data_IF_725233885303
#
_entry.id   IF_725233885303
#
_cell.length_a   1.000
_cell.length_b   1.000
_cell.length_c   1.000
_cell.angle_alpha   90.00
_cell.angle_beta   90.00
_cell.angle_gamma   90.00
#
_symmetry.space_group_name_H-M   'P 1'
#
loop_
_entity.id
_entity.type
_entity.pdbx_description
1 polymer ?
#
# COMPACT_ATOMS: atom_id res chain seq x y z
N UNK A 1 -3.88 11.86 -33.74
CA UNK A 1 -4.50 12.40 -32.31
C UNK A 1 -3.98 12.67 -31.44
N UNK A 2 -3.01 13.33 -30.91
CA UNK A 2 -2.46 13.95 -29.87
C UNK A 2 -2.70 13.49 -28.40
N UNK A 3 -3.49 12.34 -27.17
CA UNK A 3 -3.76 13.37 -25.94
C UNK A 3 -2.81 13.33 -25.51
N UNK A 4 -3.15 14.57 -24.75
CA UNK A 4 -2.14 14.95 -23.45
C UNK A 4 -2.66 14.03 -22.45
N UNK A 5 -1.82 13.52 -21.65
CA UNK A 5 -1.93 12.92 -20.34
C UNK A 5 -1.03 13.55 -19.26
N UNK A 6 -2.02 14.21 -18.74
CA UNK A 6 -2.00 14.74 -17.47
C UNK A 6 -1.20 14.29 -16.26
N UNK A 7 -0.49 14.03 -16.18
CA UNK A 7 0.37 12.83 -15.26
C UNK A 7 0.34 12.60 -13.76
N UNK A 8 -0.82 11.43 -13.51
CA UNK A 8 -1.44 11.16 -12.60
C UNK A 8 -0.16 10.30 -11.65
N UNK A 9 0.27 11.04 -10.26
CA UNK A 9 1.48 10.63 -9.41
C UNK A 9 0.49 9.88 -8.70
N UNK A 10 0.77 8.71 -8.49
CA UNK A 10 0.12 7.57 -7.72
C UNK A 10 0.90 7.70 -6.47
N UNK A 11 0.89 8.64 -5.50
CA UNK A 11 1.30 8.67 -3.81
C UNK A 11 0.93 7.07 -3.57
N UNK A 12 1.96 6.27 -3.82
CA UNK A 12 1.83 4.91 -2.55
C UNK A 12 2.20 5.54 -1.83
N UNK A 13 0.64 5.66 -0.57
CA UNK A 13 1.59 6.00 0.81
C UNK A 13 1.77 4.93 1.60
N UNK A 14 3.70 4.66 1.72
CA UNK A 14 3.96 4.27 2.79
C UNK A 14 3.64 4.81 4.01
N UNK A 15 2.95 3.86 4.99
CA UNK A 15 2.79 3.96 6.33
C UNK A 15 4.04 3.84 6.68
N UNK A 16 4.69 4.86 7.23
CA UNK A 16 5.92 4.57 8.13
C UNK A 16 5.38 4.85 9.96
N UNK A 17 5.38 3.25 10.33
CA UNK A 17 5.47 3.61 11.47
C UNK A 17 6.87 3.79 12.50
N UNK A 18 6.76 5.07 12.65
CA UNK A 18 7.80 5.38 13.66
C UNK A 18 8.02 5.22 14.95
N UNK A 19 8.29 3.94 15.20
CA UNK A 19 8.39 3.56 16.92
C UNK A 19 9.82 4.63 17.29
N UNK A 20 10.16 5.82 17.74
CA UNK A 20 11.23 5.95 18.24
C UNK A 20 11.74 5.65 19.29
N UNK A 21 12.48 4.49 19.66
CA UNK A 21 13.81 4.25 20.83
C UNK A 21 14.86 4.11 20.62
N UNK A 22 15.10 5.49 21.25
CA UNK A 22 16.52 6.08 21.53
C UNK A 22 17.79 4.95 22.04
N UNK A 23 19.22 5.12 21.53
CA UNK A 23 20.21 4.12 22.11
C UNK A 23 20.85 5.27 21.54
N UNK A 24 22.18 5.99 22.59
CA UNK A 24 23.22 6.91 22.54
C UNK A 24 24.10 7.07 22.00
N UNK A 25 24.71 7.63 21.55
CA UNK A 25 26.25 8.60 20.92
C UNK A 25 27.39 7.34 20.73
N UNK A 26 27.31 7.47 19.22
CA UNK A 26 28.87 7.47 18.91
C UNK A 26 29.60 8.90 18.28
N UNK A 27 30.23 8.86 18.76
CA UNK A 27 30.89 10.06 18.01
C UNK A 27 31.68 10.07 17.00
N UNK A 28 31.77 11.58 15.77
CA UNK A 28 32.66 11.77 15.05
C UNK A 28 33.61 11.12 14.13
N UNK A 29 32.70 11.74 12.96
CA UNK A 29 33.82 12.14 12.08
C UNK A 29 33.61 13.73 11.26
N UNK A 30 34.52 14.55 11.08
CA UNK A 30 34.43 15.77 10.48
C UNK A 30 35.03 15.27 9.05
N UNK A 31 34.27 15.87 8.09
CA UNK A 31 34.48 15.79 6.75
C UNK A 31 34.33 17.20 5.95
N UNK A 32 35.02 18.24 6.00
CA UNK A 32 34.91 19.46 5.14
C UNK A 32 34.95 19.03 3.76
N UNK A 33 34.37 19.69 3.02
CA UNK A 33 34.79 19.59 1.55
C UNK A 33 33.75 21.04 0.55
N UNK A 34 34.35 21.45 -0.34
CA UNK A 34 34.12 23.09 -0.38
C UNK A 34 33.60 23.70 -1.09
N UNK A 35 33.16 24.77 -0.49
CA UNK A 35 32.33 26.30 -1.18
C UNK A 35 32.76 26.03 -2.87
N UNK A 36 31.62 26.07 -3.74
CA UNK A 36 31.94 26.13 -4.95
C UNK A 36 31.03 27.84 -5.21
N UNK A 37 31.31 28.85 -5.42
CA UNK A 37 30.50 29.92 -5.76
C UNK A 37 30.37 29.49 -7.53
N UNK A 38 28.79 29.67 -7.95
CA UNK A 38 28.45 29.79 -9.18
C UNK A 38 28.07 31.69 -8.88
N UNK A 39 28.33 32.17 -9.83
CA UNK A 39 27.53 33.59 -10.19
C UNK A 39 25.67 33.71 -11.22
N UNK A 40 25.52 34.49 -11.20
CA UNK A 40 23.85 35.22 -11.36
C UNK A 40 24.48 34.71 -13.23
N UNK A 41 23.32 34.87 -13.43
CA UNK A 41 22.75 36.25 -15.07
C UNK A 41 21.65 36.59 -14.61
N UNK A 42 21.83 38.49 -14.33
CA UNK A 42 20.49 38.97 -14.67
C UNK A 42 20.31 39.00 -16.12
N UNK A 43 18.44 39.37 -16.55
CA UNK A 43 18.10 39.48 -17.22
C UNK A 43 16.80 39.73 -17.44
N UNK A 44 15.87 40.54 -17.21
CA UNK A 44 14.41 40.80 -17.26
C UNK A 44 14.32 41.53 -19.03
N UNK A 45 13.16 41.54 -19.60
CA UNK A 45 11.77 42.14 -19.24
C UNK A 45 10.84 41.86 -19.85
N UNK A 46 9.66 41.99 -18.82
CA UNK A 46 8.33 42.75 -19.10
C UNK A 46 7.73 41.93 -19.82
N UNK A 47 6.35 42.23 -19.55
CA UNK A 47 5.42 42.31 -20.17
C UNK A 47 3.85 41.05 -19.86
N UNK A 48 3.07 41.33 -19.80
CA UNK A 48 1.80 42.04 -19.49
C UNK A 48 0.36 41.61 -18.80
N UNK A 49 -0.21 42.89 -18.65
CA UNK A 49 -1.38 43.06 -17.38
C UNK A 49 -2.90 42.12 -17.93
N UNK A 50 -3.39 41.38 -17.56
CA UNK A 50 -4.50 41.61 -17.02
C UNK A 50 -5.49 40.81 -16.03
N UNK A 51 -6.00 42.13 -15.04
CA UNK A 51 -6.58 41.93 -14.35
C UNK A 51 -8.46 41.71 -14.38
N UNK A 52 -9.03 40.73 -14.38
CA UNK A 52 -10.13 40.51 -14.50
C UNK A 52 -11.31 39.91 -13.40
N UNK A 53 -11.81 40.59 -12.68
CA UNK A 53 -13.13 40.52 -12.03
C UNK A 53 -13.35 39.65 -11.03
N UNK A 54 -13.34 40.11 -9.60
CA UNK A 54 -14.09 39.78 -8.61
C UNK A 54 -15.73 40.05 -8.91
N UNK A 55 -16.49 38.75 -9.01
CA UNK A 55 -17.69 38.52 -8.48
C UNK A 55 -17.89 37.60 -7.63
N UNK A 56 -18.68 38.87 -6.81
CA UNK A 56 -19.53 38.82 -5.59
C UNK A 56 -21.08 37.94 -6.39
N UNK A 57 -20.99 36.87 -5.21
CA UNK A 57 -22.13 36.29 -4.92
C UNK A 57 -22.47 35.70 -3.73
N UNK A 58 -22.33 35.84 -2.58
CA UNK A 58 -23.40 35.11 -1.40
C UNK A 58 -25.11 34.74 -1.93
N UNK A 59 -25.57 33.58 -1.83
CA UNK A 59 -26.49 33.43 -1.90
C UNK A 59 -27.06 32.94 -0.24
N UNK A 60 -27.72 34.00 0.28
CA UNK A 60 -28.65 33.82 1.42
C UNK A 60 -28.68 32.20 2.19
N UNK A 61 -28.50 32.82 3.91
CA UNK A 61 -29.04 32.19 4.91
C UNK A 61 -29.98 31.47 4.66
N UNK A 62 -30.11 29.44 4.46
CA UNK A 62 -31.17 28.75 5.11
C UNK A 62 -31.58 28.39 6.41
N UNK A 63 -32.56 28.58 6.86
CA UNK A 63 -33.42 28.83 8.30
C UNK A 63 -32.82 27.36 8.97
N UNK A 64 -32.56 27.98 10.64
CA UNK A 64 -32.24 26.72 11.51
C UNK A 64 -33.96 26.16 12.08
N UNK A 65 -34.22 25.67 10.76
CA UNK A 65 -34.86 24.42 11.82
C UNK A 65 -34.98 23.42 13.45
N UNK A 66 -35.48 24.12 13.97
CA UNK A 66 -35.74 23.52 15.46
C UNK A 66 -35.98 22.28 15.57
N UNK A 67 -35.50 21.40 16.13
CA UNK A 67 -35.38 19.67 16.62
C UNK A 67 -36.69 19.79 17.35
N UNK A 68 -37.84 19.23 17.52
CA UNK A 68 -38.76 18.71 17.97
C UNK A 68 -38.12 17.94 19.04
N UNK A 69 -38.43 18.08 20.13
CA UNK A 69 -38.19 17.24 21.50
C UNK A 69 -38.74 15.97 21.54
N UNK A 70 -38.09 14.79 21.64
CA UNK A 70 -38.45 13.87 21.68
C UNK A 70 -38.84 13.47 23.17
N UNK A 71 -40.44 12.86 22.77
CA UNK A 71 -41.41 12.42 23.94
C UNK A 71 -40.38 11.30 23.99
N UNK A 72 -40.18 11.17 25.72
CA UNK A 72 -39.94 10.42 26.75
C UNK A 72 -40.79 8.85 26.33
N UNK A 73 -40.29 7.87 25.37
CA UNK A 73 -41.25 7.07 25.88
C UNK A 73 -40.56 5.79 27.33
N UNK A 74 -41.37 5.59 28.54
CA UNK A 74 -41.22 4.85 29.34
C UNK A 74 -40.41 3.14 28.98
N UNK A 75 -39.11 3.49 29.99
CA UNK A 75 -38.02 2.46 29.69
C UNK A 75 -38.64 1.18 30.20
N UNK A 76 -38.96 0.12 30.32
CA UNK A 76 -39.48 -0.96 30.46
C UNK A 76 -38.62 -1.49 31.86
N UNK A 77 -38.71 -2.36 32.77
CA UNK A 77 -37.68 -2.47 34.11
C UNK A 77 -37.36 -3.33 33.21
N UNK A 78 -35.72 -3.32 33.96
CA UNK A 78 -34.52 -4.32 33.39
C UNK A 78 -35.01 -5.96 34.20
N UNK A 79 -35.23 -6.93 33.18
CA UNK A 79 -35.33 -8.30 33.10
C UNK A 79 -33.47 -8.68 33.73
N UNK A 80 -34.73 -9.68 34.80
CA UNK A 80 -33.03 -10.65 35.22
C UNK A 80 -32.16 -11.36 34.63
N UNK A 81 -30.73 -10.77 34.14
CA UNK A 81 -29.58 -11.59 33.38
C UNK A 81 -29.13 -12.52 33.64
N UNK A 82 -29.48 -13.76 32.98
CA UNK A 82 -29.33 -14.71 32.83
C UNK A 82 -27.86 -15.02 32.90
N UNK A 83 -26.60 -15.15 33.68
CA UNK A 83 -25.58 -15.57 33.28
C UNK A 83 -24.99 -16.84 32.79
N UNK A 84 -24.76 -16.85 31.52
CA UNK A 84 -24.22 -17.69 30.76
C UNK A 84 -22.64 -18.30 31.88
N UNK A 85 -22.82 -18.70 32.44
CA UNK A 85 -21.56 -19.44 33.13
C UNK A 85 -19.87 -19.59 32.22
N UNK A 86 -18.99 -19.42 32.76
CA UNK A 86 -17.87 -19.15 31.57
C UNK A 86 -17.25 -20.50 31.70
N UNK A 87 -17.21 -21.32 30.37
CA UNK A 87 -16.59 -22.12 29.67
C UNK A 87 -15.21 -21.63 29.74
N UNK A 88 -14.20 -21.68 30.49
CA UNK A 88 -12.52 -21.88 30.54
C UNK A 88 -12.27 -22.56 29.36
N UNK A 89 -12.00 -21.91 28.23
CA UNK A 89 -11.64 -22.79 26.81
C UNK A 89 -10.16 -22.37 26.97
N UNK A 90 -9.39 -23.75 27.10
CA UNK A 90 -7.86 -22.93 27.74
C UNK A 90 -7.38 -22.88 26.11
N UNK A 91 -5.58 -21.73 26.52
CA UNK A 91 -5.39 -21.25 25.58
C UNK A 91 -4.38 -22.46 24.65
N UNK A 92 -5.37 -22.80 23.47
CA UNK A 92 -4.56 -23.57 22.34
C UNK A 92 -3.12 -23.17 22.36
N UNK A 93 -2.02 -23.69 22.69
CA UNK A 93 -0.89 -23.01 21.95
C UNK A 93 -0.72 -23.54 20.36
N UNK A 94 -1.19 -22.35 19.41
CA UNK A 94 -1.26 -22.68 18.27
C UNK A 94 0.49 -22.90 17.95
N UNK A 95 0.69 -24.08 17.07
CA UNK A 95 2.16 -23.80 17.15
C UNK A 95 2.28 -23.78 15.81
N UNK A 96 3.11 -22.19 15.92
CA UNK A 96 3.77 -21.70 14.92
C UNK A 96 4.37 -22.31 13.76
N UNK A 97 3.99 -22.93 12.69
CA UNK A 97 4.61 -23.11 11.45
C UNK A 97 5.66 -22.30 11.46
N UNK A 98 7.58 -23.00 12.03
CA UNK A 98 8.60 -21.72 11.89
C UNK A 98 9.03 -22.57 10.44
N UNK A 99 8.75 -21.68 9.87
CA UNK A 99 9.95 -21.45 8.28
C UNK A 99 11.31 -20.85 8.68
N UNK A 100 12.07 -21.47 8.01
CA UNK A 100 13.51 -21.17 8.65
C UNK A 100 13.57 -19.54 8.43
N UNK A 101 14.19 -19.12 9.82
CA UNK A 101 14.77 -18.14 9.53
C UNK A 101 15.24 -16.62 8.98
N UNK A 102 15.18 -17.28 7.43
CA UNK A 102 15.68 -16.06 6.54
C UNK A 102 14.90 -16.75 4.67
N UNK A 103 13.81 -17.27 5.29
CA UNK A 103 12.99 -17.81 4.30
C UNK A 103 12.30 -16.26 3.27
N UNK A 104 12.82 -16.80 2.21
CA UNK A 104 12.82 -15.74 0.40
C UNK A 104 11.25 -16.67 -0.05
N UNK A 105 10.63 -15.76 -0.01
CA UNK A 105 8.93 -16.28 -0.97
C UNK A 105 8.86 -15.76 -2.08
N UNK A 106 8.32 -16.34 -3.12
CA UNK A 106 7.70 -16.31 -4.18
C UNK A 106 6.42 -15.29 -3.75
N UNK A 107 6.03 -14.51 -4.67
CA UNK A 107 4.80 -14.25 -4.76
C UNK A 107 3.60 -14.87 -4.35
N UNK A 108 3.86 -16.12 -4.97
CA UNK A 108 2.75 -17.07 -4.93
C UNK A 108 2.97 -17.58 -3.55
N UNK A 109 4.14 -18.03 -2.99
CA UNK A 109 4.48 -18.73 -2.45
C UNK A 109 3.68 -17.61 -0.69
N UNK A 110 4.23 -15.94 -1.07
CA UNK A 110 3.23 -15.33 -0.29
C UNK A 110 1.88 -15.27 0.19
N UNK A 111 1.42 -15.43 -1.49
CA UNK A 111 0.20 -15.52 -1.39
C UNK A 111 -0.49 -16.74 -0.73
N UNK A 112 -0.35 -17.93 -0.73
CA UNK A 112 -0.50 -18.82 -0.54
C UNK A 112 -0.55 -18.88 0.84
N UNK A 113 0.46 -18.49 1.24
CA UNK A 113 0.54 -18.29 3.00
C UNK A 113 0.01 -17.60 3.72
N UNK A 114 -0.54 -16.50 2.62
CA UNK A 114 -1.61 -15.08 3.89
C UNK A 114 -2.90 -15.67 3.76
N UNK A 115 -3.22 -16.33 2.44
CA UNK A 115 -4.92 -16.54 1.77
C UNK A 115 -4.80 -17.48 2.81
N UNK A 116 -4.02 -18.35 3.36
CA UNK A 116 -4.92 -19.59 4.60
C UNK A 116 -4.61 -19.15 5.49
N UNK A 117 -4.21 -18.27 6.37
CA UNK A 117 -4.23 -17.81 7.22
C UNK A 117 -5.28 -16.52 7.44
N UNK A 118 -5.43 -15.47 6.59
CA UNK A 118 -6.81 -14.86 6.59
C UNK A 118 -8.05 -15.78 6.09
N UNK A 119 -8.42 -17.20 5.51
CA UNK A 119 -9.39 -17.75 5.53
C UNK A 119 -9.25 -18.60 7.02
N UNK A 120 -8.35 -18.72 7.92
CA UNK A 120 -8.39 -18.85 9.05
C UNK A 120 -9.22 -18.11 10.05
N UNK A 121 -8.69 -16.65 10.18
CA UNK A 121 -8.96 -15.25 10.17
C UNK A 121 -10.59 -15.01 9.77
N UNK A 122 -11.05 -15.09 8.43
CA UNK A 122 -11.95 -15.15 8.07
C UNK A 122 -12.59 -16.05 7.06
N UNK A 123 -14.03 -17.18 6.87
CA UNK A 123 -14.02 -17.82 5.75
C UNK A 123 -14.44 -17.23 4.34
N UNK A 124 -14.62 -16.29 3.86
CA UNK A 124 -14.86 -15.24 2.71
C UNK A 124 -13.62 -14.51 2.58
N UNK A 125 -12.66 -14.33 3.26
CA UNK A 125 -11.47 -13.67 2.79
C UNK A 125 -11.11 -13.23 1.77
N UNK A 126 -11.23 -12.40 0.91
CA UNK A 126 -10.76 -11.77 -0.79
C UNK A 126 -9.60 -10.84 -0.74
N UNK A 127 -8.41 -11.03 -1.36
CA UNK A 127 -7.03 -10.43 -1.34
C UNK A 127 -7.60 -9.12 -1.81
N UNK A 128 -6.87 -8.49 -1.54
CA UNK A 128 -7.06 -6.37 -2.12
C UNK A 128 -5.84 -6.19 -2.28
N UNK A 129 -4.52 -6.59 -1.96
CA UNK A 129 -3.47 -6.18 -2.11
C UNK A 129 -2.26 -7.04 -1.72
N UNK A 130 -0.96 -7.48 -2.60
CA UNK A 130 -0.15 -7.97 -1.89
C UNK A 130 1.14 -7.63 -2.62
N UNK A 131 1.89 -6.88 -1.41
CA UNK A 131 3.21 -6.42 -2.10
C UNK A 131 4.75 -6.85 -1.53
N UNK A 132 5.54 -6.51 -2.24
CA UNK A 132 7.20 -6.52 -1.00
C UNK A 132 7.24 -5.17 -0.13
N UNK A 133 7.70 -5.72 0.68
CA UNK A 133 7.78 -4.98 2.34
C UNK A 133 9.66 -4.21 1.76
N UNK A 134 9.45 -2.26 2.42
CA UNK A 134 10.66 -2.01 2.48
C UNK A 134 11.91 -2.73 3.08
N UNK A 135 11.66 -3.56 4.01
CA UNK A 135 12.63 -4.44 4.70
C UNK A 135 13.19 -5.82 3.50
N UNK A 136 12.46 -6.18 2.37
CA UNK A 136 12.50 -6.96 1.94
C UNK A 136 12.15 -6.64 0.08
N UNK A 137 13.29 -6.29 -0.31
CA UNK A 137 13.19 -5.87 -1.79
C UNK A 137 12.65 -6.85 -2.73
N UNK A 138 11.85 -7.05 -3.66
CA UNK A 138 11.99 -8.30 -4.52
C UNK A 138 13.32 -8.44 -5.81
N UNK A 139 13.76 -9.74 -5.62
CA UNK A 139 15.29 -10.25 -5.69
C UNK A 139 14.59 -10.61 -7.36
N UNK A 140 16.25 -10.86 -8.48
CA UNK A 140 15.66 -10.98 -9.57
C UNK A 140 15.79 -12.27 -9.74
N UNK A 141 15.28 -13.11 -8.93
CA UNK A 141 15.10 -14.66 -8.48
C UNK A 141 13.49 -14.63 -8.30
N UNK A 142 12.92 -13.63 -8.32
CA UNK A 142 11.37 -13.50 -8.11
C UNK A 142 11.18 -13.81 -6.60
N UNK A 143 12.24 -14.08 -5.82
CA UNK A 143 12.05 -13.81 -4.06
C UNK A 143 11.70 -12.52 -3.69
N UNK A 144 11.26 -12.85 -1.91
CA UNK A 144 11.40 -11.71 -1.30
C UNK A 144 11.57 -12.11 -0.02
N UNK A 145 12.14 -11.68 1.11
CA UNK A 145 11.99 -11.95 2.51
C UNK A 145 11.17 -10.96 2.96
N UNK A 146 10.44 -10.60 2.52
CA UNK A 146 9.18 -9.12 3.25
C UNK A 146 7.94 -9.16 2.25
N UNK A 147 6.81 -9.98 3.19
CA UNK A 147 5.77 -9.66 1.92
C UNK A 147 4.50 -9.13 3.12
N UNK A 148 3.94 -8.03 2.59
CA UNK A 148 2.76 -7.65 2.71
C UNK A 148 1.67 -8.12 2.47
N UNK A 149 0.42 -8.34 2.62
CA UNK A 149 -0.89 -8.68 1.96
C UNK A 149 -1.99 -8.38 2.77
N UNK A 150 -2.93 -7.60 2.27
CA UNK A 150 -4.05 -7.13 3.03
C UNK A 150 -5.46 -8.09 2.03
N UNK A 151 -6.39 -8.31 3.08
CA UNK A 151 -7.23 -9.21 2.57
C UNK A 151 -8.39 -8.16 3.02
N UNK A 152 -9.72 -8.46 2.87
CA UNK A 152 -10.88 -7.65 3.37
C UNK A 152 -12.15 -9.24 3.48
N UNK A 153 -13.33 -9.18 4.35
CA UNK A 153 -13.90 -10.37 4.47
C UNK A 153 -15.87 -9.35 4.10
N UNK A 154 -16.25 -9.55 3.34
CA UNK A 154 -17.87 -9.08 3.03
C UNK A 154 -18.79 -9.17 4.32
N UNK A 155 -18.15 -10.40 4.78
CA UNK A 155 -19.62 -10.92 6.31
C UNK A 155 -19.17 -9.85 7.23
N UNK A 156 -17.70 -9.62 7.67
CA UNK A 156 -17.48 -8.89 9.03
C UNK A 156 -17.30 -6.70 8.81
N UNK A 157 -17.17 -6.52 7.45
CA UNK A 157 -16.56 -5.52 7.33
C UNK A 157 -15.51 -4.99 7.10
N UNK A 158 -14.52 -6.16 7.56
CA UNK A 158 -13.17 -6.00 8.38
C UNK A 158 -12.45 -6.06 7.24
N UNK A 159 -10.98 -5.53 7.50
CA UNK A 159 -9.70 -6.42 6.74
C UNK A 159 -8.83 -6.79 7.81
N UNK A 160 -8.28 -7.72 7.43
CA UNK A 160 -6.85 -8.25 8.08
C UNK A 160 -5.43 -7.93 7.52
N UNK A 161 -4.42 -7.12 7.27
CA UNK A 161 -3.09 -7.26 7.29
C UNK A 161 -2.02 -8.26 7.70
N UNK A 162 -1.56 -8.87 7.10
CA UNK A 162 -0.71 -9.90 7.41
C UNK A 162 0.85 -9.07 6.68
N UNK A 163 1.78 -9.09 7.63
CA UNK A 163 2.89 -9.34 6.99
C UNK A 163 3.94 -10.31 6.97
N UNK A 164 4.41 -10.51 6.41
CA UNK A 164 5.66 -11.57 6.56
C UNK A 164 6.79 -11.45 6.14
N UNK A 165 8.10 -11.44 7.25
CA UNK A 165 8.78 -11.09 7.24
C UNK A 165 10.09 -12.26 7.97
N UNK A 166 11.29 -12.41 7.44
CA UNK A 166 12.24 -13.20 7.76
C UNK A 166 11.53 -14.71 8.39
N UNK A 167 10.69 -15.32 7.51
CA UNK A 167 10.28 -16.35 8.35
C UNK A 167 9.00 -16.36 9.20
N UNK A 168 8.61 -15.45 9.54
CA UNK A 168 7.43 -15.18 10.67
C UNK A 168 6.37 -14.06 9.96
N UNK A 169 4.85 -14.83 10.07
CA UNK A 169 4.18 -14.03 9.43
C UNK A 169 2.87 -13.56 10.43
N UNK A 170 3.28 -11.74 10.63
CA UNK A 170 2.45 -11.20 11.83
C UNK A 170 0.51 -11.17 10.68
N UNK A 171 -0.19 -10.64 11.98
CA UNK A 171 -1.73 -10.08 11.34
C UNK A 171 -2.19 -9.33 12.66
N UNK A 172 -3.03 -8.72 11.38
CA UNK A 172 -3.39 -7.29 12.34
C UNK A 172 -4.65 -6.83 11.64
N UNK A 173 -5.74 -7.86 12.57
CA UNK A 173 -7.51 -7.28 11.96
C UNK A 173 -7.62 -5.52 12.45
N UNK A 174 -8.05 -5.37 11.39
CA UNK A 174 -9.20 -4.21 11.44
C UNK A 174 -10.75 -4.24 11.00
N UNK A 175 -11.25 -3.82 11.80
CA UNK A 175 -12.67 -3.74 12.33
C UNK A 175 -13.65 -2.55 11.48
N UNK A 176 -14.17 -2.80 10.91
CA UNK A 176 -14.99 -1.73 10.21
C UNK A 176 -14.07 -0.80 9.35
N UNK A 177 -13.07 -1.81 8.27
CA UNK A 177 -12.33 -1.25 7.38
C UNK A 177 -13.12 -0.34 6.02
N UNK A 178 -13.95 -0.70 5.96
CA UNK A 178 -14.74 -0.04 5.34
C UNK A 178 -14.86 -1.21 3.78
N UNK A 179 -15.89 -1.27 3.14
CA UNK A 179 -15.63 -1.62 1.20
C UNK A 179 -14.53 -1.06 0.26
N UNK A 180 -13.19 -2.29 0.72
CA UNK A 180 -12.55 -2.48 -0.37
C UNK A 180 -12.64 -3.30 -1.24
N UNK A 181 -12.72 -2.74 -2.76
CA UNK A 181 -13.30 -3.64 -3.66
C UNK A 181 -11.72 -4.66 -3.46
N UNK A 182 -11.95 -6.03 -3.82
CA UNK A 182 -11.06 -7.12 -4.44
C UNK A 182 -10.75 -7.13 -5.25
N UNK A 183 -9.24 -7.85 -5.35
CA UNK A 183 -8.62 -7.76 -7.09
C UNK A 183 -9.35 -8.87 -7.72
N UNK A 184 -9.77 -8.41 -9.27
CA UNK A 184 -10.79 -9.43 -10.11
C UNK A 184 -9.88 -10.09 -10.08
N UNK A 185 -10.73 -11.99 -10.09
CA UNK A 185 -10.17 -12.99 -11.31
C UNK A 185 -8.72 -13.50 -10.41
N UNK A 186 -8.53 -12.95 -9.56
CA UNK A 186 -7.17 -13.10 -8.52
C UNK A 186 -6.66 -14.47 -8.97
N UNK A 187 -7.35 -15.64 -9.13
CA UNK A 187 -7.13 -16.85 -9.71
C UNK A 187 -6.30 -17.02 -11.27
N UNK A 188 -6.58 -16.05 -12.13
CA UNK A 188 -6.10 -15.74 -13.34
C UNK A 188 -4.85 -14.55 -13.00
N UNK A 189 -4.51 -14.59 -12.22
CA UNK A 189 -2.98 -13.98 -11.97
C UNK A 189 -1.83 -14.35 -12.17
N UNK A 190 -1.15 -13.86 -12.85
CA UNK A 190 0.65 -14.29 -12.65
C UNK A 190 1.43 -14.01 -11.52
N UNK A 191 1.13 -14.93 -10.75
CA UNK A 191 2.37 -14.90 -9.39
C UNK A 191 4.01 -14.81 -9.40
N UNK A 192 3.86 -15.72 -10.63
CA UNK A 192 5.83 -15.70 -11.41
C UNK A 192 6.12 -14.56 -10.76
N UNK A 193 6.79 -14.51 -9.42
CA UNK A 193 7.41 -12.85 -9.49
C UNK A 193 8.75 -13.06 -9.80
N UNK A 194 9.29 -13.89 -10.49
CA UNK A 194 10.72 -13.62 -11.44
C UNK A 194 10.24 -13.55 -12.80
N UNK A 195 8.99 -13.66 -13.68
CA UNK A 195 9.00 -13.16 -14.20
C UNK A 195 8.65 -11.87 -14.62
N UNK A 196 7.94 -11.42 -13.33
CA UNK A 196 7.25 -9.87 -12.99
C UNK A 196 8.36 -9.33 -13.56
N UNK A 197 9.00 -9.56 -12.26
CA UNK A 197 11.11 -8.78 -12.45
C UNK A 197 11.41 -8.52 -13.46
N UNK A 198 11.79 -9.65 -14.17
CA UNK A 198 12.09 -9.36 -15.87
C UNK A 198 11.02 -8.85 -16.42
N UNK A 199 10.32 -8.88 -16.72
CA UNK A 199 9.16 -7.78 -17.65
C UNK A 199 9.53 -6.41 -17.43
N UNK A 200 9.36 -6.08 -16.07
CA UNK A 200 9.99 -4.54 -15.56
C UNK A 200 11.06 -4.07 -15.94
N UNK A 201 12.38 -5.33 -15.64
CA UNK A 201 13.49 -5.05 -16.39
C UNK A 201 13.79 -5.03 -17.47
N UNK A 202 13.41 -5.43 -18.03
CA UNK A 202 13.35 -5.03 -19.98
C UNK A 202 12.24 -4.11 -20.13
N UNK A 203 11.45 -3.73 -19.91
CA UNK A 203 11.04 -2.31 -20.10
C UNK A 203 11.58 -1.02 -19.54
N UNK A 204 13.02 -1.32 -18.96
CA UNK A 204 13.43 -0.21 -18.81
C UNK A 204 14.03 0.10 -17.34
N UNK A 205 13.51 -0.99 -16.57
CA UNK A 205 13.91 -1.44 -15.16
C UNK A 205 15.85 -1.22 -14.82
N UNK A 206 15.86 -2.37 -15.30
CA UNK A 206 17.57 -2.65 -15.53
C UNK A 206 18.80 -1.50 -15.56
N UNK A 207 17.98 -0.45 -16.03
CA UNK A 207 18.85 0.81 -15.94
C UNK A 207 18.75 1.38 -14.51
N UNK A 208 17.71 1.42 -13.48
CA UNK A 208 17.71 1.72 -12.30
C UNK A 208 18.33 0.53 -11.63
N UNK A 209 18.25 0.00 -11.81
CA UNK A 209 18.84 -1.31 -10.71
C UNK A 209 20.61 -1.55 -11.49
N UNK A 210 21.07 -0.71 -12.23
CA UNK A 210 22.58 -0.36 -12.84
C UNK A 210 22.94 0.82 -11.71
N UNK A 211 21.82 1.66 -11.36
CA UNK A 211 22.25 2.68 -10.62
C UNK A 211 22.22 2.50 -9.08
N UNK A 212 21.99 1.53 -8.91
CA UNK A 212 21.55 0.95 -7.31
C UNK A 212 20.39 0.97 -6.60
N UNK A 213 19.21 0.81 -7.50
CA UNK A 213 17.73 1.01 -6.75
C UNK A 213 17.22 -0.32 -6.76
N UNK A 214 16.83 -0.70 -6.20
CA UNK A 214 15.98 -1.64 -5.48
C UNK A 214 14.22 -1.75 -6.11
N UNK A 215 14.02 -3.49 -6.80
CA UNK A 215 12.45 -3.42 -6.97
C UNK A 215 11.90 -3.65 -5.94
N UNK A 216 10.54 -3.16 -5.65
CA UNK A 216 9.29 -3.42 -5.16
C UNK A 216 8.05 -3.87 -6.18
N UNK A 217 7.85 -4.54 -5.64
CA UNK A 217 6.64 -4.69 -6.07
C UNK A 217 5.04 -4.97 -5.85
N UNK A 218 4.06 -4.83 -5.90
CA UNK A 218 2.57 -4.79 -5.85
C UNK A 218 1.62 -4.93 -6.69
N UNK A 219 0.87 -6.05 -5.81
CA UNK A 219 -0.55 -6.53 -6.66
C UNK A 219 -1.60 -5.86 -6.34
N UNK A 220 -2.07 -4.70 -6.97
CA UNK A 220 -3.71 -4.01 -6.76
C UNK A 220 -4.60 -4.10 -7.73
N UNK A 221 -5.54 -3.29 -8.07
CA UNK A 221 -6.15 -3.16 -9.13
C UNK A 221 -5.66 -1.33 -9.25
N UNK A 222 -6.18 -1.76 -10.80
CA UNK A 222 -5.57 -0.45 -11.69
C UNK A 222 -6.81 0.66 -11.35
N UNK A 223 -6.32 1.93 -10.72
CA UNK A 223 -6.87 3.12 -10.53
C UNK A 223 -8.28 3.48 -11.44
N UNK A 224 -8.01 3.33 -13.05
CA UNK A 224 -8.52 4.03 -13.77
C UNK A 224 -9.56 2.77 -14.58
N UNK A 225 -9.35 1.62 -14.04
CA UNK A 225 -10.46 0.28 -14.63
C UNK A 225 -9.89 -0.85 -13.40
N UNK A 226 -11.23 -0.44 -12.80
CA UNK A 226 -11.71 -1.86 -11.70
C UNK A 226 -11.71 -2.72 -11.86
N UNK A 227 -11.60 -3.42 -13.45
CA UNK A 227 -11.53 -4.57 -13.63
C UNK A 227 -10.20 -5.49 -13.78
N UNK A 228 -9.01 -4.57 -13.94
CA UNK A 228 -7.90 -4.72 -14.09
C UNK A 228 -6.86 -5.12 -13.09
N UNK A 229 -6.93 -6.50 -12.75
CA UNK A 229 -5.65 -7.07 -11.74
C UNK A 229 -3.85 -5.84 -12.46
N UNK A 230 -3.52 -5.12 -11.15
CA UNK A 230 -2.29 -4.75 -11.98
C UNK A 230 -0.76 -4.59 -10.98
N UNK A 231 0.16 -5.20 -11.71
CA UNK A 231 1.70 -5.11 -10.84
C UNK A 231 2.21 -4.14 -11.09
N UNK A 232 2.64 -3.54 -9.93
CA UNK A 232 3.11 -2.35 -10.08
C UNK A 232 4.95 -2.75 -9.58
N UNK A 233 5.57 -2.34 -10.62
CA UNK A 233 7.04 -2.78 -10.54
C UNK A 233 8.22 -1.50 -9.97
N UNK A 234 8.13 -0.73 -8.83
CA UNK A 234 8.59 0.27 -8.65
C UNK A 234 10.40 0.04 -8.38
N UNK A 235 10.97 1.16 -8.85
CA UNK A 235 12.83 1.18 -8.49
C UNK A 235 12.81 2.30 -7.62
N UNK A 236 12.94 1.93 -6.62
CA UNK A 236 13.43 2.81 -5.42
C UNK A 236 14.78 3.13 -5.14
N UNK A 237 15.31 4.30 -4.98
CA UNK A 237 16.83 4.63 -4.75
C UNK A 237 16.66 4.22 -3.22
N UNK A 238 18.13 4.35 -2.16
CA UNK A 238 18.47 4.37 -0.85
C UNK A 238 17.45 4.88 -0.02
N UNK A 239 16.71 6.36 -0.61
CA UNK A 239 15.83 6.80 0.27
C UNK A 239 13.90 6.79 0.14
N UNK A 240 14.08 5.14 -0.78
CA UNK A 240 12.71 4.65 -0.64
C UNK A 240 12.20 5.60 -1.86
N UNK A 241 12.53 6.29 -2.41
CA UNK A 241 11.62 7.29 -3.31
C UNK A 241 11.98 6.32 -4.82
N UNK A 242 10.52 6.38 -5.06
CA UNK A 242 10.61 5.86 -6.38
C UNK A 242 11.45 6.59 -7.87
N UNK A 243 11.85 6.26 -8.43
CA UNK A 243 12.77 6.43 -9.79
C UNK A 243 11.79 6.17 -10.80
N UNK A 244 11.49 5.28 -10.62
CA UNK A 244 10.68 4.36 -12.66
C UNK A 244 9.81 3.48 -11.77
N UNK A 245 8.58 3.68 -12.09
CA UNK A 245 7.62 2.82 -11.86
C UNK A 245 7.12 1.75 -13.91
N UNK A 246 7.35 0.36 -13.20
CA UNK A 246 6.58 -0.09 -14.66
C UNK A 246 5.22 -0.86 -14.00
N UNK A 247 3.98 -0.40 -15.30
CA UNK A 247 2.84 -1.23 -14.95
C UNK A 247 1.96 -2.17 -15.84
N UNK A 248 2.40 -3.31 -15.01
CA UNK A 248 1.99 -4.96 -16.00
C UNK A 248 0.30 -4.98 -15.53
N UNK A 249 -0.07 -5.42 -16.78
CA UNK A 249 -1.92 -5.82 -16.60
C UNK A 249 -1.12 -7.79 -16.40
N UNK A 250 -1.80 -8.11 -15.09
CA UNK A 250 -1.36 -8.78 -14.06
C UNK A 250 -2.38 -10.55 -14.89
N UNK A 251 -2.56 -10.43 -15.73
CA UNK A 251 -3.12 -11.96 -16.37
C UNK A 251 -2.77 -12.10 -17.19
N UNK A 252 -1.88 -10.99 -18.14
CA UNK A 252 -1.30 -11.22 -19.11
C UNK A 252 0.34 -10.98 -19.20
N UNK A 253 0.73 -9.99 -18.49
CA UNK A 253 1.76 -9.53 -18.71
C UNK A 253 2.35 -8.97 -19.22
N UNK A 254 0.95 -7.83 -19.70
CA UNK A 254 0.78 -6.46 -20.51
C UNK A 254 2.20 -5.48 -20.24
N UNK A 255 2.59 -4.89 -20.54
CA UNK A 255 3.15 -3.66 -19.65
C UNK A 255 2.14 -2.62 -20.59
N UNK A 256 1.89 -1.73 -19.35
CA UNK A 256 0.38 -0.81 -19.77
C UNK A 256 1.22 0.53 -20.15
N UNK A 257 2.49 0.79 -19.12
CA UNK A 257 3.01 1.95 -18.69
C UNK A 257 4.35 1.08 -18.28
N UNK A 258 5.62 2.41 -18.42
CA UNK A 258 6.73 2.49 -18.27
C UNK A 258 7.28 3.89 -18.44
N UNK A 259 7.17 4.16 -16.91
CA UNK A 259 7.52 6.06 -16.96
C UNK A 259 8.62 6.28 -15.93
N UNK A 260 9.46 7.19 -15.89
CA UNK A 260 10.35 7.83 -14.76
C UNK A 260 9.62 9.01 -14.10
N UNK A 261 9.54 8.48 -12.61
CA UNK A 261 9.12 9.36 -11.64
C UNK A 261 10.12 10.63 -11.70
N UNK A 262 9.24 11.87 -11.51
CA UNK A 262 9.62 13.02 -12.13
C UNK A 262 9.93 13.49 -10.07
#
# INVERSE_FOLDING_TARGET
MKRLFTGLVIILLLSACGGAEQTPASESLKVTLPTAEQSTPTAEPAQESAQTQAGDQLPAQSEAETPAEPTATPIPPPTPTDEPSAAETSPETQEASVLPETAALTGEQAYQLTLEEARRWQADAVLIELQTSALGPLEADGTSTGWTAKFVSPSTNGMNTMIFVNGVLNTTPIPNAGSVPPIPDVDKVIFDTKKIFQLAADAGGQEYLDKGYTAAAALTRYPLDDTMPTWYVNYLDAGYSPGFTVVIEARSGEIIHALATE
#
